data_IF_450617068474
#
_entry.id   IF_450617068474
#
_cell.length_a   1.000
_cell.length_b   1.000
_cell.length_c   1.000
_cell.angle_alpha   90.00
_cell.angle_beta   90.00
_cell.angle_gamma   90.00
#
_symmetry.space_group_name_H-M   'P 1'
#
loop_
_entity.id
_entity.type
_entity.pdbx_description
1 polymer ?
#
# COMPACT_ATOMS: atom_id res chain seq x y z
N UNK A 1 16.25 23.97 13.82
CA UNK A 1 16.33 22.50 13.81
C UNK A 1 17.78 22.73 12.17
N UNK A 2 17.38 23.09 11.19
CA UNK A 2 18.94 23.24 10.57
C UNK A 2 19.77 24.08 10.82
N UNK A 3 19.87 25.02 11.89
CA UNK A 3 21.13 25.65 12.05
C UNK A 3 22.07 24.99 12.93
N UNK A 4 21.16 23.88 13.75
CA UNK A 4 22.29 23.35 14.63
C UNK A 4 22.78 21.67 14.22
N UNK A 5 22.29 21.28 12.89
CA UNK A 5 22.53 20.10 12.28
C UNK A 5 24.08 20.05 11.67
N UNK A 6 24.33 18.63 12.05
CA UNK A 6 25.95 18.62 11.23
C UNK A 6 25.96 18.83 9.82
N UNK A 7 26.69 18.95 9.17
CA UNK A 7 26.54 19.40 7.33
C UNK A 7 26.26 18.03 6.54
N UNK A 8 26.72 17.02 6.72
CA UNK A 8 26.22 15.60 6.24
C UNK A 8 24.69 15.59 6.29
N UNK A 9 23.75 15.99 7.68
CA UNK A 9 22.45 16.28 7.96
C UNK A 9 21.79 17.11 6.78
N UNK A 10 22.04 18.16 6.90
CA UNK A 10 21.62 19.14 5.19
C UNK A 10 21.63 18.94 3.89
N UNK A 11 22.61 18.01 3.57
CA UNK A 11 23.08 17.52 2.46
C UNK A 11 21.76 16.68 2.15
N UNK A 12 21.70 15.55 3.09
CA UNK A 12 20.64 14.41 2.73
C UNK A 12 19.56 15.05 3.15
N UNK A 13 19.27 15.75 4.33
CA UNK A 13 17.70 16.25 4.10
C UNK A 13 17.61 17.15 2.74
N UNK A 14 18.35 17.91 2.54
CA UNK A 14 18.56 18.65 1.24
C UNK A 14 17.48 17.43 -0.16
N UNK A 15 18.74 16.17 -0.18
CA UNK A 15 18.66 15.28 -1.18
C UNK A 15 16.63 14.35 -0.73
N UNK A 16 16.49 14.53 0.45
CA UNK A 16 15.03 13.81 0.91
C UNK A 16 14.10 14.94 0.35
N UNK A 17 14.38 16.44 0.39
CA UNK A 17 13.42 17.26 0.01
C UNK A 17 13.20 17.46 -1.82
N UNK A 18 14.31 17.06 -2.17
CA UNK A 18 14.10 16.84 -3.61
C UNK A 18 13.83 15.53 -4.07
N UNK A 19 13.95 14.43 -3.05
CA UNK A 19 13.61 12.79 -3.75
C UNK A 19 11.63 13.15 -3.57
N UNK A 20 11.12 14.31 -2.12
CA UNK A 20 9.89 14.18 -1.94
C UNK A 20 8.72 14.98 -2.75
N UNK A 21 10.04 15.74 -3.21
CA UNK A 21 9.07 16.89 -4.43
C UNK A 21 9.18 16.16 -6.14
N UNK A 22 9.86 15.36 -6.51
CA UNK A 22 9.56 14.36 -7.48
C UNK A 22 9.20 13.14 -7.62
N UNK A 23 8.44 13.06 -6.09
CA UNK A 23 7.98 11.87 -6.13
C UNK A 23 8.67 10.19 -6.28
N UNK A 24 10.36 10.67 -5.89
CA UNK A 24 11.06 9.82 -5.69
C UNK A 24 11.97 9.41 -4.77
N UNK A 25 11.49 9.50 -3.54
CA UNK A 25 11.69 9.58 -2.11
C UNK A 25 11.88 8.32 -1.76
N UNK A 26 11.26 6.89 -2.37
CA UNK A 26 11.19 5.35 -2.09
C UNK A 26 12.68 5.01 -2.95
N UNK A 27 12.92 5.64 -3.95
CA UNK A 27 14.26 5.23 -4.71
C UNK A 27 15.31 5.77 -4.11
N UNK A 28 15.58 6.74 -3.24
CA UNK A 28 16.49 7.34 -2.68
C UNK A 28 16.64 6.74 -1.39
N UNK A 29 15.52 5.95 -0.56
CA UNK A 29 15.71 5.30 0.53
C UNK A 29 16.19 3.87 0.31
N UNK A 30 15.89 3.00 -1.11
CA UNK A 30 16.49 1.97 -1.87
C UNK A 30 17.98 2.23 -1.81
N UNK A 31 17.75 3.02 -2.53
CA UNK A 31 19.69 3.05 -2.52
C UNK A 31 20.50 3.53 -1.32
N UNK A 32 20.24 3.92 -0.24
CA UNK A 32 21.10 4.43 0.75
C UNK A 32 21.00 3.50 1.94
N UNK A 33 20.36 2.17 1.43
CA UNK A 33 20.86 0.76 2.26
C UNK A 33 21.87 0.51 2.71
N UNK A 34 23.11 0.61 2.22
CA UNK A 34 24.56 0.06 2.48
C UNK A 34 25.37 1.41 3.11
N UNK A 35 24.33 3.22 3.41
CA UNK A 35 25.17 3.83 4.22
C UNK A 35 25.33 3.76 5.47
N UNK A 36 26.56 4.03 5.78
CA UNK A 36 26.65 4.01 7.17
C UNK A 36 26.24 4.76 8.22
N UNK A 37 25.19 5.98 7.78
CA UNK A 37 23.87 6.77 8.06
C UNK A 37 22.58 6.34 8.02
N UNK A 38 22.13 5.76 7.20
CA UNK A 38 20.57 4.98 7.02
C UNK A 38 20.41 4.28 8.69
N UNK A 39 21.57 3.63 9.43
CA UNK A 39 21.07 2.94 10.96
C UNK A 39 20.87 3.62 11.78
N UNK A 40 22.09 4.62 12.17
CA UNK A 40 22.13 5.78 13.00
C UNK A 40 20.98 7.12 12.76
N UNK A 41 20.40 7.17 11.87
CA UNK A 41 19.86 8.52 11.48
C UNK A 41 18.57 8.18 11.12
N UNK A 42 18.12 7.07 10.61
CA UNK A 42 16.56 6.88 9.82
C UNK A 42 15.74 7.79 10.74
N UNK A 43 15.97 7.58 12.41
CA UNK A 43 14.58 8.05 13.00
C UNK A 43 14.80 9.56 13.24
N UNK A 44 15.81 10.09 12.96
CA UNK A 44 16.30 11.49 12.78
C UNK A 44 15.63 12.27 11.71
N UNK A 45 15.24 11.80 10.26
CA UNK A 45 15.09 12.11 9.30
C UNK A 45 13.49 12.35 9.17
N UNK A 46 13.02 13.90 8.95
CA UNK A 46 11.77 13.57 9.36
C UNK A 46 10.35 13.44 8.05
N UNK A 47 11.40 13.34 6.53
CA UNK A 47 11.07 13.40 5.71
C UNK A 47 10.88 11.49 4.91
N UNK A 48 11.09 10.37 6.33
CA UNK A 48 11.42 9.27 5.64
C UNK A 48 9.97 8.77 5.23
N UNK A 49 8.65 9.31 6.06
CA UNK A 49 7.60 9.01 5.52
C UNK A 49 6.90 9.54 4.02
N UNK A 50 7.44 10.25 3.28
CA UNK A 50 7.41 11.10 2.01
C UNK A 50 8.10 9.27 0.74
N UNK A 51 8.45 8.19 1.59
CA UNK A 51 8.62 7.26 0.40
C UNK A 51 7.40 6.63 0.39
N UNK A 52 6.44 6.26 0.77
CA UNK A 52 5.43 5.84 0.37
C UNK A 52 4.61 6.63 -0.10
N UNK A 53 4.17 7.92 -0.13
CA UNK A 53 3.71 9.15 -0.84
C UNK A 53 4.55 9.07 -1.90
N UNK A 54 5.41 8.68 -2.20
CA UNK A 54 5.78 8.70 -3.31
C UNK A 54 5.57 7.84 -4.30
N UNK A 55 5.57 6.42 -3.76
CA UNK A 55 4.94 5.07 -4.20
C UNK A 55 3.77 5.41 -4.80
N UNK A 56 2.65 5.74 -4.01
CA UNK A 56 1.50 6.37 -4.24
C UNK A 56 0.77 7.20 -5.40
N UNK A 57 2.12 8.26 -5.68
CA UNK A 57 1.69 9.46 -6.87
C UNK A 57 2.36 8.92 -8.12
N UNK A 58 3.47 7.86 -7.69
CA UNK A 58 3.67 7.30 -8.63
C UNK A 58 2.80 6.36 -9.75
N UNK A 59 1.99 5.56 -8.76
CA UNK A 59 0.98 4.72 -9.20
C UNK A 59 0.01 5.72 -10.15
N UNK A 60 -0.82 6.89 -9.14
CA UNK A 60 -1.62 7.53 -9.74
C UNK A 60 -1.16 8.62 -11.25
N UNK A 61 0.10 8.30 -11.77
CA UNK A 61 1.12 9.08 -12.89
C UNK A 61 0.58 8.08 -13.56
N UNK A 62 0.90 6.53 -13.54
CA UNK A 62 0.97 5.53 -14.66
C UNK A 62 -0.35 4.74 -14.64
N UNK A 63 -1.10 4.57 -13.54
CA UNK A 63 -2.07 4.18 -13.89
C UNK A 63 -3.11 4.62 -14.24
N UNK A 64 -3.72 5.75 -15.01
CA UNK A 64 -4.65 6.25 -15.75
C UNK A 64 -4.12 5.73 -17.48
N UNK A 65 -2.96 5.76 -17.82
CA UNK A 65 -2.23 5.76 -18.49
C UNK A 65 -2.53 4.66 -19.21
N UNK A 66 -1.87 3.44 -17.74
CA UNK A 66 -2.20 1.69 -18.41
C UNK A 66 -3.82 1.89 -18.31
N UNK A 67 -4.41 2.00 -17.66
CA UNK A 67 -6.17 2.09 -17.75
C UNK A 67 -6.27 2.68 -19.15
N UNK A 68 -5.99 3.70 -19.81
CA UNK A 68 -6.23 4.16 -20.88
C UNK A 68 -5.79 3.33 -22.17
N UNK A 69 -4.80 2.63 -21.88
CA UNK A 69 -4.20 1.73 -23.16
C UNK A 69 -4.98 0.83 -22.84
N UNK A 70 -5.74 -0.17 -21.77
CA UNK A 70 -6.39 -0.95 -21.35
C UNK A 70 -8.23 -1.26 -21.94
N UNK A 71 -8.64 0.28 -22.20
CA UNK A 71 -9.82 -0.05 -22.61
C UNK A 71 -10.15 -0.02 -23.77
N UNK A 72 -9.17 -0.23 -24.72
CA UNK A 72 -9.32 -1.41 -25.41
C UNK A 72 -9.68 -2.57 -25.73
N UNK A 73 -9.13 -3.35 -24.36
CA UNK A 73 -9.67 -4.90 -23.89
C UNK A 73 -11.00 -4.68 -23.40
N UNK A 74 -11.73 -6.03 -23.34
CA UNK A 74 -12.63 -6.30 -22.61
C UNK A 74 -12.58 -6.09 -20.91
N UNK A 75 -13.70 -5.68 -20.17
CA UNK A 75 -13.46 -5.51 -18.90
C UNK A 75 -13.20 -7.12 -18.08
N UNK A 76 -13.64 -8.11 -18.48
CA UNK A 76 -13.21 -9.74 -17.68
C UNK A 76 -11.69 -9.40 -18.15
N UNK A 77 -11.42 -9.27 -19.48
CA UNK A 77 -9.57 -9.46 -19.48
C UNK A 77 -8.94 -8.50 -18.86
N UNK A 78 -9.70 -7.25 -18.40
CA UNK A 78 -8.59 -6.18 -17.46
C UNK A 78 -9.05 -6.61 -15.85
N UNK A 79 -9.98 -7.47 -15.30
CA UNK A 79 -9.38 -8.11 -14.34
C UNK A 79 -8.80 -9.34 -14.25
N UNK A 80 -8.72 -10.23 -15.51
CA UNK A 80 -7.61 -11.16 -15.60
C UNK A 80 -6.64 -10.91 -15.28
N UNK A 81 -6.19 -9.82 -15.81
CA UNK A 81 -4.91 -9.26 -15.89
C UNK A 81 -4.72 -8.85 -15.07
N UNK A 82 -5.49 -7.78 -14.15
CA UNK A 82 -4.98 -7.06 -13.02
C UNK A 82 -4.74 -8.12 -11.94
N UNK A 83 -5.73 -9.24 -11.98
CA UNK A 83 -5.89 -10.49 -10.51
C UNK A 83 -4.61 -10.72 -10.57
N UNK A 84 -3.98 -11.30 -11.85
CA UNK A 84 -2.46 -12.11 -12.32
C UNK A 84 -1.36 -11.04 -12.12
N UNK A 85 -1.36 -10.12 -12.36
CA UNK A 85 -0.38 -8.92 -11.89
C UNK A 85 -0.16 -8.69 -10.64
N UNK A 86 -1.02 -8.77 -9.61
CA UNK A 86 -1.54 -8.79 -8.06
C UNK A 86 -1.44 -10.30 -7.49
N UNK A 87 -1.41 -11.14 -8.22
CA UNK A 87 -0.71 -12.56 -7.43
C UNK A 87 0.70 -12.56 -7.81
N UNK A 88 1.59 -12.02 -8.98
CA UNK A 88 2.60 -12.09 -9.13
C UNK A 88 3.33 -10.78 -8.33
N UNK A 89 2.71 -9.87 -8.58
CA UNK A 89 3.77 -8.57 -7.66
C UNK A 89 3.45 -9.55 -6.10
N UNK A 90 2.17 -10.15 -5.46
CA UNK A 90 2.30 -10.39 -3.97
C UNK A 90 3.91 -11.42 -4.02
N UNK A 91 3.05 -12.58 -4.93
CA UNK A 91 4.26 -13.72 -4.65
C UNK A 91 5.50 -13.39 -5.02
N UNK A 92 5.84 -12.34 -5.63
CA UNK A 92 7.24 -12.14 -5.90
C UNK A 92 7.68 -11.49 -4.03
N UNK A 93 6.97 -10.60 -3.77
CA UNK A 93 7.51 -9.72 -2.27
C UNK A 93 7.02 -11.07 -1.22
N UNK A 94 6.54 -12.08 -1.35
CA UNK A 94 6.20 -13.15 -0.55
C UNK A 94 7.67 -13.79 -0.31
N UNK A 95 7.99 -14.19 -1.59
CA UNK A 95 9.25 -15.06 -1.91
C UNK A 95 10.45 -14.53 -1.56
N UNK A 96 10.70 -12.80 -1.79
CA UNK A 96 12.01 -12.24 -1.25
C UNK A 96 12.03 -11.73 0.29
N UNK A 97 10.96 -11.93 0.60
CA UNK A 97 10.95 -12.04 2.33
C UNK A 97 11.16 -9.88 2.63
N UNK A 98 11.37 -10.29 3.67
CA UNK A 98 11.63 -8.28 4.06
C UNK A 98 12.52 -7.86 3.83
N UNK A 99 13.16 -8.10 2.41
CA UNK A 99 14.17 -7.29 1.90
C UNK A 99 14.04 -5.88 1.87
N UNK A 100 14.69 -4.96 2.55
CA UNK A 100 14.41 -3.46 1.89
C UNK A 100 14.15 -3.24 0.25
N UNK A 101 14.93 -4.00 -0.82
CA UNK A 101 14.26 -3.79 -2.11
C UNK A 101 12.34 -4.04 -1.88
N UNK A 102 11.48 -5.25 -1.32
CA UNK A 102 10.22 -5.44 -1.78
C UNK A 102 9.74 -4.15 -0.10
N UNK A 103 10.51 -3.79 0.67
CA UNK A 103 9.78 -2.56 1.47
C UNK A 103 9.30 -1.35 0.45
N UNK A 104 10.80 -0.83 0.36
CA UNK A 104 10.54 0.88 -0.72
C UNK A 104 10.37 0.81 -1.95
N UNK A 105 10.76 -0.27 -3.18
CA UNK A 105 10.10 -0.79 -4.84
C UNK A 105 9.24 -0.71 -4.55
N UNK A 106 8.35 0.49 -5.41
CA UNK A 106 6.69 0.95 -5.82
C UNK A 106 6.56 -0.27 -6.55
N UNK A 107 7.20 -1.05 -7.56
CA UNK A 107 6.50 -2.54 -7.96
C UNK A 107 6.39 -3.35 -6.68
N UNK A 108 7.13 -3.56 -5.83
CA UNK A 108 6.46 -4.36 -5.16
C UNK A 108 5.67 -4.21 -3.65
N UNK A 109 4.93 -2.49 -4.04
CA UNK A 109 4.01 -2.47 -3.29
C UNK A 109 2.76 -2.09 -4.19
N UNK A 110 2.74 -2.15 -5.10
CA UNK A 110 1.51 -1.86 -6.37
C UNK A 110 0.36 -2.75 -5.92
N UNK A 111 0.55 -3.85 -5.88
CA UNK A 111 -0.68 -4.99 -5.58
C UNK A 111 -1.78 -4.36 -4.56
N UNK A 112 -1.04 -3.56 -3.34
CA UNK A 112 -1.98 -3.14 -2.39
C UNK A 112 -3.12 -2.05 -3.08
N UNK A 113 -2.63 -1.28 -4.16
CA UNK A 113 -3.10 -0.27 -4.70
C UNK A 113 -3.92 -0.99 -5.86
N UNK A 114 -3.96 -1.95 -6.46
CA UNK A 114 -4.67 -2.75 -7.99
C UNK A 114 -5.50 -3.46 -7.12
N UNK A 115 -5.62 -3.60 -5.90
CA UNK A 115 -6.51 -4.51 -4.97
C UNK A 115 -7.66 -3.21 -5.14
N UNK A 116 -7.15 -2.18 -4.33
CA UNK A 116 -8.49 -1.00 -5.05
C UNK A 116 -9.38 -0.57 -6.08
N UNK A 117 -8.42 -0.92 -7.39
CA UNK A 117 -8.48 -0.72 -8.76
C UNK A 117 -9.95 -2.15 -8.78
N UNK A 118 -9.29 -3.05 -8.53
CA UNK A 118 -10.29 -4.45 -8.91
C UNK A 118 -11.82 -4.17 -8.28
N UNK A 119 -11.57 -3.35 -6.70
CA UNK A 119 -12.83 -3.27 -5.93
C UNK A 119 -13.89 -1.76 -6.78
N UNK A 120 -12.53 -1.39 -7.48
CA UNK A 120 -13.53 -0.37 -8.27
C UNK A 120 -14.06 -0.64 -9.29
N UNK A 121 -13.53 -1.47 -9.82
CA UNK A 121 -14.25 -2.08 -11.41
C UNK A 121 -15.40 -2.71 -10.87
N UNK A 122 -15.51 -3.74 -9.67
CA UNK A 122 -16.75 -4.65 -9.84
C UNK A 122 -17.96 -3.64 -8.93
N UNK A 123 -17.48 -2.51 -8.74
CA UNK A 123 -18.54 -1.68 -7.84
C UNK A 123 -19.55 -0.28 -8.60
N UNK A 124 -18.13 -0.42 -9.81
CA UNK A 124 -18.93 0.32 -11.32
C UNK A 124 -19.41 -0.30 -11.94
N UNK A 125 -19.52 -1.90 -11.89
CA UNK A 125 -20.23 -2.67 -12.59
C UNK A 125 -21.83 -2.90 -12.19
N UNK A 126 -21.45 -2.88 -10.94
CA UNK A 126 -22.56 -3.00 -10.08
C UNK A 126 -23.24 -2.26 -9.74
N UNK A 127 -22.92 -1.06 -10.00
CA UNK A 127 -23.73 0.47 -9.81
C UNK A 127 -23.72 0.91 -7.73
N UNK A 128 -22.89 0.25 -7.07
CA UNK A 128 -22.84 0.04 -5.96
C UNK A 128 -22.69 -0.75 -5.19
N UNK A 129 -22.15 -0.90 -3.29
CA UNK A 129 -22.01 -1.66 -2.81
C UNK A 129 -23.21 -3.30 -2.96
N UNK A 130 -21.94 -4.27 -2.54
CA UNK A 130 -23.00 -5.21 -2.32
C UNK A 130 -23.21 -5.37 -1.21
N UNK A 131 -24.84 -4.57 -1.17
CA UNK A 131 -25.88 -5.33 -0.04
C UNK A 131 -26.25 -6.66 0.60
N UNK A 132 -25.46 -7.13 1.23
CA UNK A 132 -26.27 -8.60 1.53
C UNK A 132 -28.02 -8.55 1.88
N UNK A 133 -28.60 -9.91 1.39
CA UNK A 133 -30.06 -9.49 2.09
C UNK A 133 -30.42 -9.81 3.46
N UNK A 134 -29.74 -10.46 3.91
CA UNK A 134 -29.30 -11.30 5.17
C UNK A 134 -28.60 -9.70 6.04
N UNK A 135 -29.45 -9.40 6.96
CA UNK A 135 -28.93 -8.16 7.92
C UNK A 135 -27.29 -8.46 8.46
N UNK A 136 -27.51 -9.77 9.55
CA UNK A 136 -26.06 -10.44 10.06
C UNK A 136 -25.13 -10.37 8.86
N UNK A 137 -25.14 -10.71 7.85
CA UNK A 137 -24.08 -10.63 6.74
C UNK A 137 -23.94 -9.60 6.62
N UNK A 138 -24.69 -8.54 6.36
CA UNK A 138 -24.35 -6.99 6.20
C UNK A 138 -23.48 -6.56 7.10
N UNK A 139 -23.91 -6.61 8.02
CA UNK A 139 -22.81 -6.18 9.45
C UNK A 139 -21.80 -6.69 9.79
N UNK A 140 -21.73 -8.07 9.96
CA UNK A 140 -20.44 -8.51 10.27
C UNK A 140 -19.65 -8.56 9.38
N UNK A 141 -19.85 -8.54 7.66
CA UNK A 141 -18.68 -8.76 6.91
C UNK A 141 -17.68 -7.11 6.97
N UNK A 142 -18.54 -6.41 6.85
CA UNK A 142 -17.61 -4.35 7.27
C UNK A 142 -17.02 -4.64 8.62
N UNK A 143 -17.69 -5.02 9.69
CA UNK A 143 -17.17 -5.20 10.76
C UNK A 143 -16.05 -6.12 10.80
N UNK A 144 -16.04 -7.64 10.42
CA UNK A 144 -14.70 -8.36 9.76
C UNK A 144 -13.36 -7.46 9.31
N UNK A 145 -13.68 -6.66 8.20
CA UNK A 145 -13.10 -5.75 7.47
C UNK A 145 -12.59 -4.57 8.57
N UNK A 146 -12.91 -3.80 9.50
CA UNK A 146 -12.17 -2.85 10.58
C UNK A 146 -11.54 -3.66 11.07
N UNK A 147 -11.90 -5.09 11.63
CA UNK A 147 -11.41 -5.80 12.95
C UNK A 147 -9.82 -6.39 11.94
N UNK A 148 -9.73 -6.74 10.39
CA UNK A 148 -8.60 -6.39 10.00
C UNK A 148 -7.38 -5.24 9.81
N UNK A 149 -8.34 -4.66 9.60
CA UNK A 149 -7.30 -2.96 9.38
C UNK A 149 -6.87 -2.95 10.86
N UNK A 150 -7.48 -3.32 11.97
CA UNK A 150 -7.03 -2.77 13.51
C UNK A 150 -6.22 -4.06 14.21
N UNK A 151 -6.46 -4.94 13.72
CA UNK A 151 -5.68 -6.70 14.08
C UNK A 151 -4.00 -6.29 14.23
N UNK A 152 -3.37 -6.00 13.21
CA UNK A 152 -2.31 -5.45 13.01
C UNK A 152 -1.37 -4.53 13.95
N UNK A 153 -2.23 -3.66 14.24
CA UNK A 153 -1.43 -2.27 14.69
C UNK A 153 -1.63 -3.34 16.27
N UNK A 154 -2.36 -3.91 17.27
CA UNK A 154 -2.02 -4.23 18.48
C UNK A 154 -1.51 -5.40 18.04
N UNK A 155 -0.99 -6.36 17.34
CA UNK A 155 -0.30 -7.40 16.90
C UNK A 155 1.37 -6.98 16.79
N UNK A 156 1.86 -5.69 16.20
CA UNK A 156 2.83 -5.53 15.70
C UNK A 156 4.06 -5.62 16.05
N UNK A 157 4.63 -5.59 17.43
CA UNK A 157 5.66 -6.06 18.01
C UNK A 157 5.20 -7.48 18.48
N UNK A 158 4.68 -8.49 17.85
CA UNK A 158 4.24 -9.80 17.81
C UNK A 158 4.88 -9.93 16.37
N UNK A 159 4.62 -9.06 15.26
CA UNK A 159 5.44 -9.69 14.22
C UNK A 159 6.83 -8.56 14.21
N UNK A 160 7.07 -8.11 14.73
CA UNK A 160 8.73 -7.70 14.98
C UNK A 160 9.71 -8.68 15.38
N UNK A 161 9.11 -9.32 16.47
CA UNK A 161 9.82 -10.39 16.81
C UNK A 161 9.71 -11.44 16.14
N UNK A 162 9.03 -11.65 15.36
CA UNK A 162 8.89 -12.93 14.29
C UNK A 162 9.51 -13.10 13.21
N UNK A 163 10.90 -12.45 12.81
CA UNK A 163 11.64 -12.37 11.62
C UNK A 163 11.27 -12.83 10.25
N UNK A 164 10.46 -14.08 10.38
CA UNK A 164 10.42 -14.92 9.37
C UNK A 164 9.16 -14.92 8.82
N UNK A 165 7.79 -13.90 9.05
CA UNK A 165 7.12 -13.11 8.47
C UNK A 165 7.26 -12.28 7.34
N UNK A 166 6.69 -12.50 5.83
CA UNK A 166 6.82 -11.33 5.27
C UNK A 166 5.72 -10.60 5.48
N UNK A 167 6.39 -9.14 5.39
CA UNK A 167 5.03 -8.11 5.51
C UNK A 167 4.35 -8.00 5.06
N UNK A 168 4.44 -8.27 3.27
CA UNK A 168 3.24 -8.40 2.84
C UNK A 168 2.04 -9.40 2.85
N UNK A 169 2.67 -10.39 3.64
CA UNK A 169 1.74 -10.97 4.76
C UNK A 169 0.89 -10.54 5.65
N UNK A 170 1.37 -9.14 6.33
CA UNK A 170 1.06 -8.73 7.79
C UNK A 170 0.60 -7.16 6.91
N UNK A 171 0.49 -7.32 5.81
CA UNK A 171 0.11 -6.15 5.24
C UNK A 171 -1.34 -6.53 4.40
N UNK A 172 -1.78 -7.63 4.00
CA UNK A 172 -2.61 -8.72 3.56
C UNK A 172 -3.73 -7.85 4.09
N UNK A 173 -3.72 -8.77 5.48
CA UNK A 173 -4.83 -8.53 6.60
C UNK A 173 -5.83 -6.80 6.43
N UNK A 174 -4.72 -5.55 6.48
CA UNK A 174 -5.44 -4.60 6.32
C UNK A 174 -5.84 -4.20 4.77
N UNK A 175 -4.96 -4.46 3.91
CA UNK A 175 -5.67 -4.30 2.64
C UNK A 175 -7.02 -4.93 2.09
N UNK A 176 -7.19 -6.44 2.62
CA UNK A 176 -8.44 -7.06 2.46
C UNK A 176 -9.29 -6.21 3.54
N UNK A 177 -9.13 -5.87 4.35
CA UNK A 177 -10.58 -5.69 5.48
C UNK A 177 -10.90 -4.53 4.53
N UNK A 178 -9.92 -3.27 4.04
CA UNK A 178 -10.66 -1.84 3.46
C UNK A 178 -11.19 -2.26 2.04
N UNK A 179 -10.88 -3.62 1.51
CA UNK A 179 -11.40 -3.82 0.13
C UNK A 179 -13.22 -4.19 0.88
N UNK A 180 -13.50 -4.79 2.39
CA UNK A 180 -14.20 -5.63 2.18
C UNK A 180 -15.22 -4.62 3.10
N UNK A 181 -14.69 -3.01 3.63
CA UNK A 181 -15.35 -2.25 4.18
C UNK A 181 -15.63 -1.21 2.96
N UNK A 182 -15.35 -1.24 1.61
CA UNK A 182 -15.52 -0.36 0.53
C UNK A 182 -16.58 -1.61 -0.08
N UNK A 183 -16.17 -2.63 -0.25
CA UNK A 183 -17.16 -3.62 -0.92
C UNK A 183 -18.97 -3.61 -0.39
N UNK A 184 -19.04 -3.82 0.99
CA UNK A 184 -19.93 -4.16 1.86
C UNK A 184 -20.97 -3.51 2.42
N UNK A 185 -19.58 -1.88 2.89
CA UNK A 185 -20.54 -0.81 3.51
C UNK A 185 -21.35 0.11 2.85
N UNK A 186 -22.41 0.42 3.26
CA UNK A 186 -23.54 1.41 2.66
C UNK A 186 -24.02 1.88 3.77
N UNK A 187 -24.95 2.77 3.44
CA UNK A 187 -25.62 3.93 4.23
C UNK A 187 -26.38 3.20 5.38
N UNK A 188 -27.01 1.71 4.92
CA UNK A 188 -28.05 1.40 6.04
C UNK A 188 -27.23 0.32 6.98
N UNK A 189 -25.37 0.40 6.97
CA UNK A 189 -24.56 -0.32 7.84
C UNK A 189 -24.60 0.82 8.91
N UNK A 190 -23.87 0.16 9.99
CA UNK A 190 -23.53 0.92 11.53
C UNK A 190 -22.11 1.80 10.93
N UNK A 191 -21.27 0.86 9.74
CA UNK A 191 -19.64 1.47 9.52
C UNK A 191 -20.06 2.40 8.52
N UNK A 192 -21.21 2.13 7.54
CA UNK A 192 -21.69 3.36 6.23
C UNK A 192 -22.06 4.70 6.96
N UNK A 193 -22.74 4.84 8.25
CA UNK A 193 -23.09 5.95 8.29
C UNK A 193 -22.27 6.79 8.89
#
# INVERSE_FOLDING_TARGET
FLILTPPFFKEFFGLGLVGAATFSSNFLFLIQRNGYFVAANSELNPLIHTWSLAVEEQFYLFYPLLLLFMLRFSRTSLLVVFSFFILFIFLFAVAHGDTHLTFYASGARFWELYIGVIVAIILNERGGPLVPENRVIQESIPTLGVTMVLAPIFFIQSFEASPHIPIALVVLAPVLGTALIIMFSDRGTFIGR
#
